data_IF_581218855038
#
_entry.id   IF_581218855038
#
_cell.length_a   1.000
_cell.length_b   1.000
_cell.length_c   1.000
_cell.angle_alpha   90.00
_cell.angle_beta   90.00
_cell.angle_gamma   90.00
#
_symmetry.space_group_name_H-M   'P 1'
#
loop_
_entity.id
_entity.type
_entity.pdbx_description
1 polymer ?
#
# COMPACT_ATOMS: atom_id res chain seq x y z
N UNK A 1 -41.09 13.05 22.58
CA UNK A 1 -39.42 13.88 22.47
C UNK A 1 -38.36 13.32 23.36
N UNK A 2 -38.69 12.08 24.30
CA UNK A 2 -37.88 11.74 25.37
C UNK A 2 -37.35 10.37 24.96
N UNK A 3 -37.72 9.52 23.97
CA UNK A 3 -37.43 8.19 23.58
C UNK A 3 -36.24 8.61 22.40
N UNK A 4 -36.19 9.71 21.80
CA UNK A 4 -34.68 9.52 20.84
C UNK A 4 -33.92 10.11 21.18
N UNK A 5 -33.57 10.21 22.12
CA UNK A 5 -31.75 10.66 22.77
C UNK A 5 -31.21 9.53 22.87
N UNK A 6 -31.89 8.21 23.52
CA UNK A 6 -31.55 6.97 23.73
C UNK A 6 -31.03 6.40 22.67
N UNK A 7 -31.41 6.66 20.98
CA UNK A 7 -30.45 5.94 20.24
C UNK A 7 -28.59 6.19 20.13
N UNK A 8 -28.63 7.67 20.60
CA UNK A 8 -27.22 8.54 19.91
C UNK A 8 -26.54 7.72 21.45
N UNK A 9 -26.95 7.01 22.61
CA UNK A 9 -26.39 6.72 23.61
C UNK A 9 -25.34 5.65 23.05
N UNK A 10 -26.51 4.80 22.99
CA UNK A 10 -26.10 2.90 22.82
C UNK A 10 -24.80 3.01 21.64
N UNK A 11 -24.63 4.22 21.15
CA UNK A 11 -22.99 3.84 19.61
C UNK A 11 -21.82 3.76 20.85
N UNK A 12 -21.56 4.29 21.74
CA UNK A 12 -20.24 5.12 22.78
C UNK A 12 -19.40 3.89 23.16
N UNK A 13 -20.17 3.06 23.15
CA UNK A 13 -19.40 1.68 24.89
C UNK A 13 -19.37 0.15 24.42
N UNK A 14 -18.37 0.07 23.33
CA UNK A 14 -17.45 -1.24 22.86
C UNK A 14 -16.06 -1.04 22.94
N UNK A 15 -15.26 -1.40 23.85
CA UNK A 15 -14.10 -2.09 24.00
C UNK A 15 -13.53 -3.05 24.78
N UNK A 16 -12.74 -4.04 24.38
CA UNK A 16 -12.34 -5.03 25.37
C UNK A 16 -12.49 -6.13 24.66
N UNK A 17 -11.75 -7.28 24.75
CA UNK A 17 -12.54 -9.09 24.36
C UNK A 17 -11.68 -9.60 23.33
N UNK A 18 -11.16 -10.88 24.07
CA UNK A 18 -10.50 -11.91 22.95
C UNK A 18 -10.60 -13.15 23.46
N UNK A 19 -9.98 -14.64 22.89
CA UNK A 19 -9.39 -14.76 21.55
C UNK A 19 -9.23 -16.25 20.86
N UNK A 20 -8.75 -16.45 19.52
CA UNK A 20 -9.27 -17.97 19.18
C UNK A 20 -10.35 -18.74 18.42
N UNK A 21 -10.27 -19.27 17.88
CA UNK A 21 -8.93 -20.63 17.08
C UNK A 21 -9.32 -21.24 15.98
N UNK A 22 -8.23 -22.07 15.12
CA UNK A 22 -8.31 -22.52 13.98
C UNK A 22 -8.79 -22.52 12.72
N UNK A 23 -8.02 -23.19 12.22
CA UNK A 23 -7.62 -23.21 10.35
C UNK A 23 -8.43 -24.28 9.61
N UNK A 24 -8.53 -23.86 8.38
CA UNK A 24 -7.68 -24.64 7.33
C UNK A 24 -7.90 -24.05 5.60
N UNK A 25 -7.13 -24.55 4.91
CA UNK A 25 -7.02 -24.23 3.95
C UNK A 25 -6.72 -22.56 3.12
N UNK A 26 -6.03 -22.12 2.37
CA UNK A 26 -4.57 -22.38 2.58
C UNK A 26 -3.91 -20.43 2.11
N UNK A 27 -3.40 -20.56 3.50
CA UNK A 27 -3.55 -18.96 3.50
C UNK A 27 -2.73 -18.31 2.17
N UNK A 28 -1.48 -18.96 1.75
CA UNK A 28 -0.33 -18.83 0.89
C UNK A 28 -1.08 -18.02 -0.30
N UNK A 29 -2.20 -18.68 -1.15
CA UNK A 29 -2.50 -17.86 -2.61
C UNK A 29 -3.13 -16.81 -2.37
N UNK A 30 -3.51 -15.90 -0.97
CA UNK A 30 -4.19 -14.88 -0.72
C UNK A 30 -2.92 -14.09 -0.41
N UNK A 31 -1.77 -14.56 0.20
CA UNK A 31 -0.45 -13.30 0.23
C UNK A 31 -0.20 -13.28 -1.01
N UNK A 32 0.35 -14.04 -2.41
CA UNK A 32 0.66 -14.24 -3.53
C UNK A 32 -0.33 -13.56 -4.60
N UNK A 33 -1.90 -12.97 -3.69
CA UNK A 33 -2.97 -11.93 -4.45
C UNK A 33 -2.50 -10.85 -3.86
N UNK A 34 -1.97 -10.97 -2.37
CA UNK A 34 -1.63 -9.49 -1.73
C UNK A 34 -0.44 -8.79 -2.50
N UNK A 35 0.94 -9.91 -2.85
CA UNK A 35 1.78 -9.05 -3.65
C UNK A 35 1.80 -8.61 -4.98
N UNK A 36 0.22 -8.71 -5.60
CA UNK A 36 0.20 -8.21 -6.79
C UNK A 36 -0.07 -6.45 -6.62
N UNK A 37 -0.44 -6.15 -5.28
CA UNK A 37 -0.95 -4.56 -4.90
C UNK A 37 0.84 -3.66 -4.88
N UNK A 38 1.54 -4.47 -4.41
CA UNK A 38 2.94 -3.92 -3.46
C UNK A 38 4.21 -4.25 -4.60
N UNK A 39 3.75 -5.25 -5.19
CA UNK A 39 5.16 -6.10 -6.58
C UNK A 39 4.52 -6.69 -7.42
N UNK A 40 3.88 -6.14 -8.36
CA UNK A 40 2.63 -7.06 -9.28
C UNK A 40 4.04 -8.21 -10.36
N UNK A 41 5.55 -7.70 -10.44
CA UNK A 41 6.08 -9.01 -10.94
C UNK A 41 6.81 -9.90 -9.92
N UNK A 42 6.43 -10.02 -8.37
CA UNK A 42 6.48 -10.50 -7.49
C UNK A 42 5.58 -11.83 -7.36
N UNK A 43 3.98 -11.09 -7.80
CA UNK A 43 2.55 -11.64 -8.06
C UNK A 43 3.26 -12.80 -8.84
N UNK A 44 3.45 -12.05 -10.23
CA UNK A 44 3.37 -13.18 -11.18
C UNK A 44 4.24 -14.26 -11.40
N UNK A 45 5.40 -13.80 -10.62
CA UNK A 45 6.52 -15.16 -10.29
C UNK A 45 6.21 -16.17 -9.21
N UNK A 46 4.97 -15.65 -7.78
CA UNK A 46 4.17 -16.33 -7.14
C UNK A 46 3.49 -17.37 -7.67
N UNK A 47 2.90 -16.66 -8.71
CA UNK A 47 1.42 -17.94 -9.28
C UNK A 47 2.39 -18.31 -10.27
N UNK A 48 3.27 -18.41 -10.41
CA UNK A 48 3.93 -19.65 -11.54
C UNK A 48 4.92 -20.50 -10.57
N UNK A 49 5.50 -20.05 -9.14
CA UNK A 49 6.35 -21.03 -8.43
C UNK A 49 5.56 -20.49 -6.79
N UNK A 50 4.27 -21.52 -6.55
CA UNK A 50 3.72 -21.64 -5.58
C UNK A 50 4.94 -22.35 -4.34
N UNK A 51 5.61 -23.24 -4.67
CA UNK A 51 6.78 -23.63 -3.56
C UNK A 51 7.58 -22.68 -3.35
N UNK A 52 8.01 -22.07 -3.60
CA UNK A 52 8.92 -20.85 -4.21
C UNK A 52 8.22 -19.80 -3.07
N UNK A 53 6.68 -19.63 -3.21
CA UNK A 53 5.84 -18.76 -2.19
C UNK A 53 5.93 -19.09 -0.96
N UNK A 54 5.93 -20.79 -0.97
CA UNK A 54 4.97 -21.51 0.39
C UNK A 54 6.94 -21.45 1.08
N UNK A 55 8.23 -21.52 1.10
CA UNK A 55 9.20 -21.42 1.53
C UNK A 55 9.53 -19.77 1.88
N UNK A 56 9.13 -19.42 1.12
CA UNK A 56 9.06 -17.38 1.72
C UNK A 56 8.25 -17.00 2.39
N UNK A 57 6.86 -17.51 2.78
CA UNK A 57 5.32 -17.47 3.68
C UNK A 57 5.37 -18.20 4.39
N UNK A 58 5.88 -18.98 4.46
CA UNK A 58 5.49 -20.59 5.82
C UNK A 58 6.41 -20.90 6.78
N UNK A 59 7.46 -20.43 6.95
CA UNK A 59 8.59 -21.05 8.02
C UNK A 59 8.45 -20.12 9.04
N UNK A 60 7.41 -18.91 9.25
CA UNK A 60 7.54 -17.70 10.37
C UNK A 60 8.33 -16.88 10.21
N UNK A 61 8.16 -15.23 10.28
CA UNK A 61 8.91 -14.27 9.86
C UNK A 61 9.50 -13.51 11.04
N UNK A 62 10.95 -13.40 10.44
CA UNK A 62 11.96 -12.58 11.27
C UNK A 62 12.18 -11.42 9.97
N UNK A 63 13.04 -10.19 11.09
CA UNK A 63 13.01 -9.30 10.42
C UNK A 63 12.93 -8.23 8.55
N UNK A 64 12.33 -7.16 8.52
CA UNK A 64 12.20 -6.27 7.13
C UNK A 64 13.62 -6.69 6.27
N UNK A 65 14.42 -6.71 6.93
CA UNK A 65 16.00 -6.42 6.19
C UNK A 65 16.09 -7.83 5.77
N UNK A 66 16.00 -9.25 5.93
CA UNK A 66 16.25 -10.53 5.40
C UNK A 66 15.02 -10.38 4.33
N UNK A 67 13.55 -9.96 4.80
CA UNK A 67 12.61 -9.81 3.29
C UNK A 67 13.22 -9.35 2.36
N UNK A 68 14.10 -8.21 2.47
CA UNK A 68 14.29 -7.56 0.99
C UNK A 68 14.54 -8.51 -0.12
N UNK A 69 15.83 -9.07 1.08
CA UNK A 69 17.18 -9.49 0.43
C UNK A 69 16.72 -11.08 -0.46
N UNK A 70 15.56 -12.09 0.20
CA UNK A 70 14.68 -12.94 -0.06
C UNK A 70 13.50 -12.62 -1.40
N UNK A 71 13.15 -11.52 -1.64
CA UNK A 71 12.39 -11.09 -2.40
C UNK A 71 12.82 -10.17 -3.27
N UNK A 72 14.35 -10.04 -3.43
CA UNK A 72 15.15 -9.62 -4.46
C UNK A 72 16.03 -11.02 -5.13
N UNK A 73 16.12 -12.12 -4.02
CA UNK A 73 16.55 -13.01 -4.70
C UNK A 73 15.54 -14.01 -5.42
N UNK A 74 14.24 -13.82 -4.81
CA UNK A 74 13.17 -14.10 -6.09
C UNK A 74 13.23 -13.78 -7.20
N UNK A 75 13.28 -12.28 -7.32
CA UNK A 75 13.43 -11.91 -8.85
C UNK A 75 14.31 -12.32 -9.85
N UNK A 76 16.06 -12.31 -8.92
CA UNK A 76 16.99 -13.12 -9.30
C UNK A 76 16.53 -13.99 -10.20
N UNK A 77 16.45 -15.17 -8.88
CA UNK A 77 16.41 -16.34 -9.45
C UNK A 77 15.10 -17.30 -10.54
N UNK A 78 14.02 -16.46 -10.33
CA UNK A 78 12.96 -16.55 -11.38
C UNK A 78 12.26 -15.97 -12.30
N UNK A 79 12.50 -14.74 -11.72
CA UNK A 79 12.29 -13.47 -12.79
C UNK A 79 12.78 -12.79 -14.00
N UNK A 80 14.58 -12.98 -13.36
CA UNK A 80 15.36 -12.51 -14.65
C UNK A 80 15.58 -13.14 -15.93
N UNK A 81 15.42 -14.54 -15.42
CA UNK A 81 15.96 -15.20 -16.80
C UNK A 81 14.52 -15.30 -17.51
N UNK A 82 13.20 -14.98 -17.21
CA UNK A 82 12.14 -14.88 -18.26
C UNK A 82 12.35 -13.68 -18.59
N UNK A 83 12.58 -12.14 -18.30
CA UNK A 83 13.26 -11.28 -18.85
C UNK A 83 14.42 -11.17 -19.82
N UNK A 84 15.18 -12.16 -19.56
CA UNK A 84 15.95 -12.13 -20.78
C UNK A 84 15.71 -12.69 -21.79
N UNK A 85 14.59 -13.34 -21.91
CA UNK A 85 13.96 -14.39 -22.77
C UNK A 85 12.69 -13.77 -23.69
N UNK A 86 12.40 -12.32 -22.88
CA UNK A 86 10.94 -11.47 -23.48
C UNK A 86 11.53 -10.76 -24.44
N UNK A 87 10.39 -10.63 -25.45
CA UNK A 87 10.66 -10.20 -26.85
C UNK A 87 10.46 -8.58 -26.80
N UNK A 88 11.00 -8.11 -27.76
CA UNK A 88 11.20 -6.76 -27.46
C UNK A 88 10.44 -5.81 -27.76
N UNK A 89 9.23 -5.82 -27.76
CA UNK A 89 8.28 -4.97 -27.35
C UNK A 89 8.07 -5.16 -25.93
N UNK A 90 7.80 -5.89 -25.42
CA UNK A 90 7.73 -6.18 -23.83
C UNK A 90 8.63 -5.55 -22.86
N UNK A 91 10.02 -5.96 -23.58
CA UNK A 91 11.20 -5.71 -22.82
C UNK A 91 11.52 -3.61 -23.23
N UNK A 92 11.44 -2.98 -24.19
CA UNK A 92 11.54 -1.82 -24.41
C UNK A 92 10.41 -1.16 -23.58
N UNK A 93 8.91 -1.38 -23.41
CA UNK A 93 8.03 -1.17 -22.82
C UNK A 93 8.43 -0.94 -21.54
N UNK A 94 9.13 -2.31 -20.66
CA UNK A 94 9.45 -2.29 -19.30
C UNK A 94 10.82 -1.51 -19.41
N UNK A 95 11.91 -0.69 -19.64
CA UNK A 95 12.97 -0.24 -19.89
C UNK A 95 12.75 1.04 -19.70
N UNK A 96 11.70 2.00 -20.86
CA UNK A 96 10.76 2.80 -21.03
C UNK A 96 10.42 3.33 -19.39
N UNK A 97 9.35 2.48 -19.01
CA UNK A 97 9.10 2.67 -17.84
C UNK A 97 9.96 2.73 -16.56
N UNK A 98 10.81 1.98 -16.63
CA UNK A 98 12.05 1.83 -15.60
C UNK A 98 12.93 3.51 -15.78
N UNK A 99 13.12 3.62 -17.07
CA UNK A 99 13.79 5.32 -17.30
C UNK A 99 12.66 6.39 -16.76
N UNK A 100 11.55 6.46 -16.77
CA UNK A 100 10.72 7.28 -16.47
C UNK A 100 10.48 7.16 -14.95
N UNK A 101 10.54 6.21 -14.14
CA UNK A 101 11.04 5.95 -12.66
C UNK A 101 11.83 6.35 -12.07
N UNK A 102 13.71 6.56 -13.29
CA UNK A 102 14.45 6.89 -12.55
C UNK A 102 14.45 8.31 -12.83
N UNK A 103 13.86 9.13 -13.83
CA UNK A 103 13.60 10.72 -13.68
C UNK A 103 13.10 11.20 -12.16
N UNK A 104 12.14 10.27 -11.83
CA UNK A 104 10.99 10.77 -10.79
C UNK A 104 11.53 10.39 -9.33
N UNK A 105 12.84 9.52 -9.34
CA UNK A 105 12.96 9.15 -8.42
C UNK A 105 14.99 10.11 -7.80
N UNK A 106 15.40 10.25 -8.87
CA UNK A 106 16.25 11.25 -9.29
C UNK A 106 16.08 12.67 -8.60
N UNK A 107 14.91 12.83 -8.95
CA UNK A 107 14.50 14.68 -8.79
C UNK A 107 13.81 14.79 -7.20
N UNK A 108 12.97 13.61 -7.17
CA UNK A 108 12.16 13.34 -5.28
C UNK A 108 12.57 13.16 -4.91
N UNK A 109 13.35 11.91 -4.73
CA UNK A 109 14.10 10.67 -3.54
C UNK A 109 15.42 10.22 -4.36
N UNK A 110 16.45 10.77 -4.70
CA UNK A 110 17.92 10.47 -5.04
C UNK A 110 18.42 9.37 -4.45
N UNK A 111 18.66 9.06 -2.80
CA UNK A 111 18.61 8.36 -1.85
C UNK A 111 17.97 6.56 -2.32
N UNK A 112 17.17 6.54 -3.53
CA UNK A 112 15.93 5.45 -3.78
C UNK A 112 17.03 5.06 -5.68
N UNK A 113 17.78 5.97 -5.44
CA UNK A 113 18.43 5.35 -6.86
C UNK A 113 19.42 3.59 -6.64
N UNK A 114 19.31 3.85 -5.60
CA UNK A 114 20.06 2.53 -5.36
C UNK A 114 19.10 1.41 -5.67
N UNK A 115 17.44 1.58 -5.93
CA UNK A 115 16.76 0.42 -6.36
C UNK A 115 17.19 -0.07 -8.09
N UNK A 116 17.58 0.51 -9.13
CA UNK A 116 17.78 0.60 -10.27
C UNK A 116 19.26 -0.65 -10.44
N UNK A 117 20.08 -1.03 -9.00
CA UNK A 117 21.19 -1.73 -8.71
C UNK A 117 20.62 -3.08 -8.04
N UNK A 118 20.05 -2.97 -7.25
CA UNK A 118 19.81 -3.62 -6.23
C UNK A 118 18.45 -4.43 -5.45
N UNK A 119 17.53 -3.61 -6.77
CA UNK A 119 15.85 -4.31 -5.96
C UNK A 119 14.92 -3.68 -5.01
N UNK A 120 16.10 -3.12 -4.54
CA UNK A 120 15.54 -2.70 -2.82
C UNK A 120 15.62 -1.11 -2.83
N UNK A 121 14.20 -0.64 -3.13
CA UNK A 121 14.03 0.60 -2.49
C UNK A 121 13.66 0.78 -1.24
N UNK A 122 14.22 1.50 0.14
CA UNK A 122 13.67 1.99 1.10
C UNK A 122 12.47 2.89 0.91
N UNK A 123 11.78 2.90 1.67
CA UNK A 123 10.82 3.81 1.87
C UNK A 123 9.72 4.61 0.90
N UNK A 124 9.89 3.88 -0.46
CA UNK A 124 9.36 4.50 -1.76
C UNK A 124 7.89 4.62 -1.68
N UNK A 125 7.25 4.10 -0.87
CA UNK A 125 5.09 4.29 -0.66
C UNK A 125 5.21 5.81 -0.09
N UNK A 126 6.56 6.24 0.54
CA UNK A 126 5.96 7.90 1.35
C UNK A 126 6.17 8.95 0.48
N UNK A 127 6.65 8.52 -1.21
CA UNK A 127 6.30 9.82 -2.11
C UNK A 127 5.35 9.71 -2.83
N UNK A 128 4.46 9.77 -3.24
CA UNK A 128 3.15 9.58 -4.05
C UNK A 128 3.58 9.26 -5.88
N UNK A 129 4.63 9.68 -6.16
CA UNK A 129 5.22 9.94 -7.53
C UNK A 129 5.62 8.44 -8.01
N UNK A 130 6.71 8.62 -6.73
CA UNK A 130 8.14 6.87 -6.97
C UNK A 130 6.89 6.22 -6.62
N UNK A 131 5.83 5.99 -5.33
CA UNK A 131 4.70 4.74 -5.44
C UNK A 131 3.97 4.41 -6.53
N UNK A 132 3.70 5.41 -7.53
CA UNK A 132 2.62 5.49 -8.67
C UNK A 132 3.66 4.97 -9.84
N UNK A 133 5.10 5.42 -9.89
CA UNK A 133 5.76 5.13 -11.22
C UNK A 133 6.30 4.04 -10.86
N UNK A 134 6.72 3.49 -9.07
CA UNK A 134 7.36 1.99 -9.36
C UNK A 134 6.09 0.99 -9.60
N UNK A 135 4.93 1.54 -9.32
CA UNK A 135 3.91 0.54 -9.49
C UNK A 135 3.69 0.00 -11.35
N UNK A 136 4.18 0.95 -12.01
CA UNK A 136 3.92 1.18 -13.44
C UNK A 136 5.17 0.46 -14.07
N UNK A 137 6.42 0.99 -13.29
CA UNK A 137 7.54 -0.28 -13.88
C UNK A 137 7.07 -1.74 -13.63
N UNK A 138 6.90 -1.84 -12.45
CA UNK A 138 6.40 -3.76 -11.86
C UNK A 138 5.59 -3.72 -12.76
N UNK A 139 4.36 -3.38 -12.74
CA UNK A 139 3.52 -4.21 -14.12
C UNK A 139 4.12 -4.21 -15.72
N UNK A 140 4.64 -3.20 -16.06
CA UNK A 140 5.51 -3.23 -17.34
C UNK A 140 6.46 -4.71 -17.47
N UNK A 141 6.96 -4.26 -16.26
CA UNK A 141 7.84 -5.82 -15.84
C UNK A 141 7.14 -7.34 -15.81
N UNK A 142 6.10 -7.20 -15.03
CA UNK A 142 5.43 -8.54 -15.02
C UNK A 142 5.03 -8.73 -16.17
N UNK A 143 4.49 -7.87 -17.24
CA UNK A 143 3.94 -8.26 -18.44
C UNK A 143 5.31 -8.99 -19.54
N UNK A 144 6.22 -8.48 -19.52
CA UNK A 144 7.63 -8.87 -20.15
C UNK A 144 8.14 -10.35 -19.07
N UNK A 145 7.70 -10.19 -18.01
CA UNK A 145 8.00 -11.56 -17.47
C UNK A 145 7.35 -12.88 -17.89
N UNK A 146 6.08 -12.21 -17.88
CA UNK A 146 4.55 -13.34 -18.52
C UNK A 146 4.92 -13.32 -20.07
N UNK A 147 5.31 -12.83 -20.82
CA UNK A 147 5.48 -12.74 -22.30
C UNK A 147 6.71 -13.69 -22.47
N UNK A 148 7.76 -13.78 -21.28
CA UNK A 148 9.55 -14.47 -21.56
C UNK A 148 9.62 -15.95 -20.90
N UNK A 149 8.59 -16.16 -20.21
CA UNK A 149 8.60 -17.32 -19.42
C UNK A 149 8.08 -18.57 -20.56
N UNK A 150 7.63 -18.34 -21.33
CA UNK A 150 7.16 -19.39 -22.53
C UNK A 150 8.36 -19.67 -23.72
N UNK A 151 8.74 -18.44 -23.99
CA UNK A 151 10.30 -18.32 -24.74
C UNK A 151 11.41 -19.39 -24.86
N UNK A 152 11.87 -19.19 -25.95
CA UNK A 152 12.97 -20.94 -25.48
C UNK A 152 14.41 -19.46 -25.28
N UNK A 153 15.35 -19.90 -24.98
CA UNK A 153 16.49 -19.37 -24.49
C UNK A 153 16.89 -18.76 -25.30
N UNK A 154 17.69 -17.40 -25.11
CA UNK A 154 18.40 -16.41 -26.23
C UNK A 154 19.58 -16.28 -25.61
N UNK A 155 20.83 -16.24 -26.97
CA UNK A 155 22.32 -15.82 -26.39
C UNK A 155 22.39 -14.79 -26.01
N UNK A 156 22.50 -14.57 -24.48
CA UNK A 156 22.82 -12.91 -23.73
C UNK A 156 24.49 -12.41 -24.49
N UNK A 157 23.78 -10.97 -24.28
CA UNK A 157 25.08 -10.05 -24.69
C UNK A 157 26.36 -9.91 -24.08
N UNK A 158 27.28 -10.52 -24.64
CA UNK A 158 28.53 -10.55 -24.20
C UNK A 158 29.27 -9.36 -23.33
N UNK A 159 30.48 -9.45 -22.60
CA UNK A 159 30.47 -8.36 -21.66
C UNK A 159 30.91 -7.72 -22.80
N UNK A 160 32.00 -7.69 -23.64
CA UNK A 160 32.27 -6.82 -24.88
C UNK A 160 31.51 -6.03 -25.71
N UNK A 161 30.29 -6.86 -25.80
CA UNK A 161 29.06 -6.04 -26.20
C UNK A 161 28.52 -5.12 -25.88
N UNK A 162 28.86 -5.48 -23.98
CA UNK A 162 27.68 -4.64 -23.97
C UNK A 162 28.52 -3.20 -22.91
N UNK A 163 30.32 -3.56 -23.19
CA UNK A 163 31.09 -2.44 -22.91
C UNK A 163 30.98 -1.33 -24.34
N UNK A 164 30.47 -1.90 -25.34
CA UNK A 164 30.55 -1.14 -26.83
C UNK A 164 29.43 -1.00 -26.33
N UNK A 165 28.10 -1.02 -25.94
CA UNK A 165 26.63 -0.34 -25.77
C UNK A 165 27.15 0.80 -24.88
N UNK A 166 27.49 0.68 -23.79
CA UNK A 166 27.57 1.80 -22.62
C UNK A 166 28.72 2.93 -22.78
N UNK A 167 29.52 2.67 -23.56
CA UNK A 167 30.51 3.56 -24.28
C UNK A 167 30.45 4.78 -25.17
N UNK A 168 29.42 3.67 -26.10
CA UNK A 168 29.61 3.96 -27.33
C UNK A 168 27.65 5.16 -27.84
N UNK A 169 26.93 4.27 -27.55
CA UNK A 169 25.46 4.45 -27.40
C UNK A 169 24.87 5.30 -25.94
N UNK A 170 25.41 4.84 -24.73
CA UNK A 170 25.14 5.63 -23.45
C UNK A 170 25.92 6.50 -23.40
N UNK A 171 26.93 6.67 -23.81
CA UNK A 171 28.08 8.10 -23.59
C UNK A 171 28.74 7.74 -21.90
N UNK A 172 28.98 6.27 -21.65
CA UNK A 172 29.81 6.63 -20.57
C UNK A 172 30.92 6.28 -20.45
N UNK A 173 31.66 6.60 -19.85
CA UNK A 173 33.50 6.72 -19.49
C UNK A 173 33.37 5.26 -18.85
N UNK A 174 35.09 5.17 -19.17
CA UNK A 174 35.07 3.78 -18.43
C UNK A 174 35.35 4.02 -16.97
N UNK A 175 35.54 5.01 -16.67
CA UNK A 175 35.06 5.25 -14.87
C UNK A 175 33.56 4.63 -14.72
N UNK A 176 32.49 5.54 -15.11
CA UNK A 176 31.52 5.23 -15.24
C UNK A 176 30.40 3.62 -15.72
N UNK A 177 31.78 2.80 -16.51
CA UNK A 177 31.25 1.77 -16.87
C UNK A 177 31.65 0.58 -15.82
N UNK A 178 32.89 0.90 -14.64
CA UNK A 178 33.41 0.33 -13.67
C UNK A 178 32.77 0.62 -12.33
N UNK A 179 32.07 1.86 -12.16
CA UNK A 179 30.81 2.35 -11.27
C UNK A 179 29.56 1.26 -11.54
N UNK A 180 29.06 1.35 -12.76
CA UNK A 180 27.74 0.94 -13.36
C UNK A 180 28.29 -0.86 -12.54
N UNK A 181 29.29 -1.48 -12.97
CA UNK A 181 29.34 -2.90 -12.73
C UNK A 181 29.71 -3.12 -11.33
N UNK A 182 30.22 -2.18 -10.14
CA UNK A 182 30.54 -2.26 -8.72
C UNK A 182 29.38 -1.70 -7.82
N UNK A 183 28.37 -1.22 -8.38
CA UNK A 183 27.36 -0.12 -7.69
C UNK A 183 26.06 -1.41 -6.89
N UNK A 184 26.40 -0.66 -5.48
CA UNK A 184 26.42 0.60 -4.97
C UNK A 184 27.62 0.62 -4.46
N UNK A 185 28.23 -0.36 -4.57
CA UNK A 185 29.76 -0.32 -3.72
C UNK A 185 30.71 1.14 -3.87
N UNK A 186 31.03 1.79 -3.07
CA UNK A 186 31.62 2.65 -3.39
C UNK A 186 30.76 3.98 -4.53
N UNK A 187 29.90 3.69 -4.51
CA UNK A 187 28.86 4.79 -5.63
C UNK A 187 28.63 5.58 -4.80
N UNK A 188 28.58 7.25 -5.44
CA UNK A 188 27.55 8.13 -4.51
C UNK A 188 25.98 8.12 -5.20
N UNK A 189 25.14 8.24 -4.42
CA UNK A 189 23.61 8.43 -4.47
C UNK A 189 23.59 9.05 -6.03
N UNK A 190 24.25 10.69 -6.11
CA UNK A 190 23.99 10.90 -7.31
C UNK A 190 24.58 10.46 -8.45
N UNK A 191 26.01 9.90 -8.75
CA UNK A 191 26.55 8.93 -9.52
C UNK A 191 25.68 7.73 -9.86
N UNK A 192 25.06 7.01 -8.98
CA UNK A 192 23.98 5.83 -8.95
C UNK A 192 22.64 6.60 -9.96
N UNK A 193 22.12 8.18 -9.68
CA UNK A 193 20.81 8.56 -9.93
C UNK A 193 21.72 8.09 -11.96
N UNK A 194 22.68 8.92 -11.89
CA UNK A 194 23.48 9.63 -13.20
C UNK A 194 23.51 8.30 -14.15
N UNK A 195 24.26 7.18 -14.06
CA UNK A 195 24.45 5.54 -14.02
C UNK A 195 22.73 5.27 -14.69
N UNK A 196 22.14 5.09 -13.43
CA UNK A 196 20.67 4.73 -14.08
C UNK A 196 19.98 5.47 -14.75
N UNK A 197 19.88 7.15 -15.17
CA UNK A 197 19.86 7.76 -16.38
C UNK A 197 20.20 7.02 -17.91
N UNK A 198 21.47 6.54 -17.44
CA UNK A 198 22.07 6.20 -19.06
C UNK A 198 21.53 4.77 -19.17
N UNK A 199 22.03 3.98 -18.16
CA UNK A 199 21.56 2.26 -18.96
C UNK A 199 20.58 2.26 -18.98
N UNK A 200 19.39 2.71 -18.49
CA UNK A 200 17.72 2.56 -18.49
C UNK A 200 17.20 3.27 -20.16
N UNK A 201 18.11 4.44 -20.33
CA UNK A 201 17.55 5.42 -21.86
C UNK A 201 17.58 3.99 -23.00
N UNK A 202 17.16 3.71 -23.15
CA UNK A 202 17.05 2.53 -24.00
C UNK A 202 16.76 3.31 -25.59
N UNK A 203 15.87 4.37 -24.86
CA UNK A 203 15.81 5.47 -26.85
C UNK A 203 16.86 5.84 -27.32
N UNK A 204 18.16 5.77 -26.91
CA UNK A 204 19.61 6.07 -27.35
C UNK A 204 19.79 5.18 -27.96
N UNK A 205 19.56 4.03 -28.05
CA UNK A 205 20.38 3.23 -28.79
C UNK A 205 19.66 2.63 -30.20
N UNK A 206 20.25 2.47 -31.33
CA UNK A 206 20.00 1.76 -32.86
C UNK A 206 18.93 0.55 -32.16
N UNK A 207 17.42 0.44 -32.95
CA UNK A 207 16.65 0.21 -32.86
C UNK A 207 16.13 -1.23 -32.79
N UNK A 208 17.68 -2.09 -33.40
CA UNK A 208 17.95 -3.32 -33.64
C UNK A 208 18.85 -3.95 -31.83
N UNK A 209 19.22 -2.92 -31.44
CA UNK A 209 20.16 -3.11 -30.44
C UNK A 209 19.06 -2.93 -29.10
N UNK A 210 17.93 -2.27 -28.97
CA UNK A 210 17.02 -1.81 -27.88
C UNK A 210 16.43 -3.10 -27.26
N UNK A 211 16.19 -4.35 -28.17
CA UNK A 211 15.35 -5.23 -27.36
C UNK A 211 16.51 -6.18 -26.73
N UNK A 212 18.39 -6.52 -27.17
CA UNK A 212 19.10 -7.15 -27.07
C UNK A 212 19.85 -6.71 -25.77
N UNK A 213 19.86 -4.82 -25.44
CA UNK A 213 20.02 -4.36 -24.42
C UNK A 213 19.26 -4.42 -23.01
N UNK A 214 17.78 -4.00 -23.62
CA UNK A 214 17.13 -4.38 -22.13
C UNK A 214 16.60 -5.66 -21.77
N UNK A 215 17.13 -6.93 -22.64
CA UNK A 215 17.11 -8.24 -22.25
C UNK A 215 17.92 -8.10 -21.37
N UNK A 216 19.70 -7.82 -21.76
CA UNK A 216 20.62 -7.66 -21.07
C UNK A 216 20.69 -7.21 -19.42
N UNK A 217 19.92 -6.09 -19.62
CA UNK A 217 20.01 -5.15 -18.84
C UNK A 217 18.86 -5.93 -17.47
N UNK A 218 17.60 -6.30 -17.71
CA UNK A 218 16.62 -6.51 -17.35
C UNK A 218 16.71 -8.11 -16.77
N UNK A 219 17.37 -8.75 -17.84
CA UNK A 219 17.72 -10.74 -17.51
C UNK A 219 19.19 -10.37 -16.43
N UNK A 220 20.09 -8.95 -16.42
CA UNK A 220 20.98 -9.76 -15.22
C UNK A 220 20.73 -9.68 -13.98
N UNK A 221 19.34 -8.88 -13.43
CA UNK A 221 18.54 -8.76 -12.08
C UNK A 221 19.21 -7.75 -11.14
N UNK A 222 18.80 -8.04 -10.13
CA UNK A 222 19.17 -7.29 -8.64
C UNK A 222 20.53 -7.83 -8.17
N UNK A 223 21.29 -7.03 -8.38
CA UNK A 223 22.78 -7.63 -7.78
C UNK A 223 22.65 -7.73 -6.04
N UNK A 224 22.84 -9.06 -5.78
CA UNK A 224 22.32 -9.02 -4.18
C UNK A 224 23.88 -9.25 -3.44
N UNK A 225 24.97 -9.41 -4.02
CA UNK A 225 26.23 -8.96 -3.69
C UNK A 225 26.68 -7.96 -3.33
N UNK A 226 26.01 -7.13 -3.54
CA UNK A 226 27.05 -5.68 -4.16
C UNK A 226 25.55 -4.99 -2.63
N UNK A 227 26.15 -4.50 -1.90
CA UNK A 227 25.63 -3.28 -1.01
C UNK A 227 26.31 -2.74 -0.28
N UNK A 228 25.93 -1.17 -0.59
CA UNK A 228 26.76 -0.21 0.10
C UNK A 228 26.88 -0.63 1.89
N UNK A 229 28.11 -1.14 2.28
CA UNK A 229 28.73 -1.21 4.03
C UNK A 229 27.82 0.18 4.70
N UNK A 230 27.05 -0.37 5.49
CA UNK A 230 26.69 0.72 6.33
C UNK A 230 27.67 1.39 6.37
N UNK A 231 27.65 2.65 6.59
CA UNK A 231 28.17 3.89 6.39
C UNK A 231 28.18 4.31 7.50
N UNK A 232 29.66 4.29 8.35
CA UNK A 232 29.42 5.12 9.34
C UNK A 232 29.79 6.38 9.20
N UNK A 233 28.47 7.03 9.06
CA UNK A 233 27.94 8.53 8.75
C UNK A 233 29.14 9.62 9.07
N UNK A 234 29.98 9.64 8.13
CA UNK A 234 30.62 11.07 7.82
C UNK A 234 29.65 12.52 6.96
N UNK A 235 30.02 13.34 8.52
CA UNK A 235 28.87 14.39 8.27
C UNK A 235 29.30 15.19 6.96
N UNK A 236 28.23 15.36 5.90
CA UNK A 236 28.79 16.61 4.87
C UNK A 236 28.43 17.76 6.03
N UNK A 237 29.09 19.38 5.92
CA UNK A 237 29.13 20.02 6.82
C UNK A 237 28.23 21.19 5.64
N UNK A 238 27.38 21.78 6.57
CA UNK A 238 26.38 22.62 6.51
C UNK A 238 24.92 22.39 6.43
N UNK A 239 24.14 21.17 6.56
CA UNK A 239 22.76 20.93 7.07
C UNK A 239 22.65 20.61 7.91
N UNK A 240 22.11 21.19 9.72
CA UNK A 240 21.77 20.30 10.73
C UNK A 240 20.39 20.28 11.02
N UNK A 241 20.32 19.48 9.81
CA UNK A 241 19.04 18.48 10.50
C UNK A 241 19.43 17.07 11.17
N UNK A 242 19.07 17.04 12.63
CA UNK A 242 19.81 15.72 13.40
C UNK A 242 18.87 14.71 12.58
N UNK A 243 19.85 13.57 12.01
CA UNK A 243 19.18 11.85 12.12
C UNK A 243 19.28 11.49 13.66
N UNK A 244 18.26 12.18 14.04
CA UNK A 244 17.63 11.25 15.43
C UNK A 244 17.92 10.31 15.07
N UNK A 245 18.01 8.90 15.90
CA UNK A 245 17.87 7.74 15.68
C UNK A 245 16.15 7.53 15.82
N UNK A 246 15.65 6.84 14.75
CA UNK A 246 14.25 6.74 14.86
C UNK A 246 13.35 6.19 16.54
N UNK A 247 12.83 6.84 17.09
CA UNK A 247 12.35 6.77 18.42
C UNK A 247 11.15 5.97 18.19
N UNK A 248 10.28 5.62 19.71
CA UNK A 248 9.76 4.72 19.24
C UNK A 248 8.21 5.59 18.63
N UNK A 249 8.12 6.77 18.44
CA UNK A 249 7.13 7.83 17.89
C UNK A 249 7.76 6.87 16.29
N UNK A 250 8.51 7.40 15.58
CA UNK A 250 9.03 7.39 14.32
C UNK A 250 8.45 5.99 13.43
N UNK A 251 9.28 4.59 14.42
CA UNK A 251 8.87 3.22 14.72
C UNK A 251 7.29 3.21 14.08
N UNK A 252 6.35 3.77 15.00
CA UNK A 252 5.14 3.23 15.35
C UNK A 252 4.83 4.20 14.09
N UNK A 253 4.63 5.53 13.69
CA UNK A 253 4.55 6.04 12.60
C UNK A 253 4.84 5.23 11.06
N UNK A 254 6.14 4.94 10.98
CA UNK A 254 6.09 3.75 9.89
C UNK A 254 5.45 2.37 9.60
N UNK A 255 5.53 2.01 10.86
CA UNK A 255 4.24 0.74 10.86
C UNK A 255 2.90 1.48 10.50
N UNK A 256 2.29 2.41 11.12
CA UNK A 256 1.25 3.13 10.95
C UNK A 256 0.63 3.08 9.56
N UNK A 257 2.12 3.68 8.61
CA UNK A 257 1.25 3.82 7.38
C UNK A 257 1.57 2.47 6.26
N UNK A 258 2.00 1.11 7.05
CA UNK A 258 1.69 0.11 6.53
C UNK A 258 0.18 -0.55 6.68
N UNK A 259 -0.41 -0.83 7.90
CA UNK A 259 -1.57 -1.03 8.12
C UNK A 259 -2.60 -0.25 8.65
N UNK A 260 -2.78 1.34 8.77
CA UNK A 260 -3.64 1.98 8.64
C UNK A 260 -3.15 3.52 7.82
N UNK A 261 -3.19 3.59 6.93
CA UNK A 261 -3.16 4.69 5.60
C UNK A 261 -3.66 6.11 6.39
N UNK A 262 -4.80 6.10 6.86
CA UNK A 262 -5.92 6.95 6.92
C UNK A 262 -5.77 7.35 8.00
N UNK A 263 -5.23 6.46 9.47
CA UNK A 263 -4.53 7.09 11.01
C UNK A 263 -3.50 7.64 10.98
N UNK A 264 -2.65 7.13 9.64
CA UNK A 264 -0.74 7.96 9.58
C UNK A 264 -1.30 9.22 9.05
N UNK A 265 -2.22 9.68 8.08
CA UNK A 265 -2.22 10.81 7.84
C UNK A 265 -3.07 11.63 8.55
N UNK A 266 -3.80 11.52 9.48
CA UNK A 266 -4.02 12.62 10.51
C UNK A 266 -3.39 12.76 11.60
N UNK A 267 -2.48 11.28 11.96
CA UNK A 267 -1.77 11.71 12.68
C UNK A 267 -0.27 12.13 12.52
N UNK A 268 0.20 12.18 11.46
CA UNK A 268 1.02 13.11 10.29
C UNK A 268 1.14 14.68 10.79
N UNK A 269 -0.01 14.84 10.12
CA UNK A 269 -0.55 16.32 10.00
C UNK A 269 -0.59 16.93 11.32
N UNK A 270 -0.89 15.75 12.34
CA UNK A 270 -0.98 16.76 13.95
C UNK A 270 0.17 16.38 14.65
N UNK A 271 1.39 16.11 13.90
CA UNK A 271 2.23 15.43 14.50
C UNK A 271 2.42 15.79 16.12
N UNK A 272 2.85 16.88 16.35
CA UNK A 272 2.88 17.51 18.03
C UNK A 272 1.86 17.47 18.84
N UNK A 273 0.48 16.89 18.56
CA UNK A 273 -0.07 16.41 19.13
C UNK A 273 -0.53 14.83 19.55
N UNK A 274 0.22 14.34 18.24
CA UNK A 274 0.47 12.31 17.92
C UNK A 274 1.53 12.32 19.31
N UNK A 275 2.81 13.35 19.45
CA UNK A 275 3.32 12.83 19.96
C UNK A 275 3.53 13.32 21.47
N UNK A 276 2.71 14.04 22.04
CA UNK A 276 2.20 13.82 23.56
C UNK A 276 1.51 12.99 23.55
N UNK A 277 0.44 12.45 23.07
CA UNK A 277 -0.68 11.13 22.98
C UNK A 277 0.60 10.34 23.23
N UNK A 278 1.34 9.66 22.26
CA UNK A 278 2.32 8.84 22.90
C UNK A 278 3.04 8.69 24.06
N UNK A 279 4.18 10.39 24.01
CA UNK A 279 4.23 10.52 25.16
C UNK A 279 3.89 9.83 26.84
N UNK A 280 2.39 10.22 26.78
CA UNK A 280 1.64 9.82 27.85
C UNK A 280 1.43 8.94 27.91
N UNK A 281 0.98 8.23 26.39
CA UNK A 281 0.74 6.74 26.97
C UNK A 281 2.11 5.50 27.07
N UNK A 282 3.13 5.95 27.25
CA UNK A 282 4.32 5.37 27.45
C UNK A 282 4.46 5.89 29.03
N UNK A 283 4.11 6.82 29.24
CA UNK A 283 4.08 7.43 30.92
C UNK A 283 3.55 6.91 31.61
N UNK A 284 2.15 6.37 31.11
CA UNK A 284 0.62 5.80 31.83
C UNK A 284 1.26 4.47 32.24
N UNK A 285 2.15 3.63 31.57
CA UNK A 285 2.85 2.07 31.45
C UNK A 285 2.00 1.34 30.80
N UNK A 286 0.94 2.03 29.89
CA UNK A 286 -0.10 1.03 28.90
C UNK A 286 -1.56 1.09 29.57
N UNK A 287 -1.41 1.88 30.89
CA UNK A 287 -3.25 2.45 31.34
C UNK A 287 -3.73 3.01 30.77
N UNK A 288 -3.47 3.61 29.03
CA UNK A 288 -3.85 4.40 28.63
C UNK A 288 -4.36 3.13 26.61
N UNK A 289 -5.85 3.19 26.26
CA UNK A 289 -5.88 2.32 25.28
C UNK A 289 -5.55 3.44 24.65
N UNK A 290 -4.45 2.86 23.27
CA UNK A 290 -3.91 3.73 22.12
C UNK A 290 -4.91 3.52 21.11
N UNK A 291 -5.84 2.55 20.97
CA UNK A 291 -6.99 2.67 20.27
C UNK A 291 -7.98 4.25 20.67
N UNK A 292 -8.34 3.96 21.78
CA UNK A 292 -9.23 5.62 22.16
C UNK A 292 -8.57 6.67 21.80
N UNK A 293 -7.05 6.59 22.05
CA UNK A 293 -6.35 7.96 21.43
C UNK A 293 -6.81 8.17 20.04
N UNK A 294 -6.07 7.43 18.81
CA UNK A 294 -6.76 7.13 17.52
C UNK A 294 -8.00 7.62 17.45
N UNK A 295 -8.94 6.54 17.89
CA UNK A 295 -10.28 6.98 17.71
C UNK A 295 -10.59 8.60 18.35
N UNK A 296 -10.05 9.33 19.45
CA UNK A 296 -10.25 11.12 19.88
C UNK A 296 -9.36 11.84 18.45
N UNK A 297 -8.09 11.23 18.30
CA UNK A 297 -7.73 12.11 16.99
C UNK A 297 -8.49 12.07 15.42
N UNK A 298 -9.21 10.93 15.22
CA UNK A 298 -9.87 10.78 13.99
C UNK A 298 -11.62 11.63 14.57
N UNK A 299 -12.08 11.62 15.36
CA UNK A 299 -13.32 12.10 16.03
C UNK A 299 -12.76 13.73 15.62
N UNK A 300 -11.64 14.15 16.22
CA UNK A 300 -10.97 15.87 16.24
C UNK A 300 -11.26 16.40 14.86
N UNK A 301 -10.11 15.19 14.34
CA UNK A 301 -9.35 15.67 12.59
C UNK A 301 -10.27 14.86 11.55
N UNK A 302 -10.39 13.88 11.64
CA UNK A 302 -10.48 12.85 10.53
C UNK A 302 -12.12 13.10 10.40
N UNK A 303 -12.87 13.16 11.01
CA UNK A 303 -14.29 13.13 10.74
C UNK A 303 -14.93 14.52 10.36
N UNK A 304 -14.12 15.73 10.86
CA UNK A 304 -14.40 17.00 10.39
C UNK A 304 -13.70 17.34 9.02
N UNK A 305 -12.56 16.55 8.47
CA UNK A 305 -11.91 16.47 7.13
C UNK A 305 -13.28 15.58 6.21
N UNK A 306 -13.25 14.31 6.17
CA UNK A 306 -14.11 13.45 5.79
C UNK A 306 -15.69 14.20 5.78
N UNK A 307 -16.45 14.66 6.18
CA UNK A 307 -17.34 15.71 6.25
C UNK A 307 -17.80 17.03 5.11
N UNK A 308 -16.17 16.74 4.88
CA UNK A 308 -15.95 18.24 3.89
C UNK A 308 -15.29 17.39 2.25
N UNK A 309 -15.22 16.22 2.32
CA UNK A 309 -14.58 15.89 0.98
C UNK A 309 -15.97 15.86 0.08
N UNK A 310 -15.21 16.30 -1.10
CA UNK A 310 -16.38 16.05 -2.55
C UNK A 310 -16.75 14.66 -2.86
N UNK A 311 -18.32 14.70 -3.50
CA UNK A 311 -19.12 13.95 -3.79
C UNK A 311 -18.38 12.67 -4.46
N UNK A 312 -17.60 12.70 -5.21
CA UNK A 312 -17.02 11.54 -6.08
C UNK A 312 -15.92 10.79 -5.13
N UNK A 313 -15.24 11.31 -4.58
CA UNK A 313 -14.40 11.00 -3.12
C UNK A 313 -14.55 10.35 -2.03
N UNK A 314 -15.73 10.85 -1.75
CA UNK A 314 -16.96 10.52 -0.66
C UNK A 314 -17.49 9.01 -1.09
N UNK A 315 -18.16 9.19 -2.20
CA UNK A 315 -19.05 8.09 -2.59
C UNK A 315 -18.12 6.76 -3.29
N UNK A 316 -16.44 6.88 -3.33
CA UNK A 316 -15.61 6.18 -3.62
C UNK A 316 -15.03 5.21 -2.14
N UNK A 317 -15.65 6.03 -1.32
CA UNK A 317 -15.46 5.27 0.17
C UNK A 317 -16.25 4.54 0.66
N UNK A 318 -17.43 4.59 0.30
CA UNK A 318 -18.63 3.93 0.33
C UNK A 318 -18.89 2.87 -0.60
N UNK A 319 -18.51 2.83 -1.67
CA UNK A 319 -18.12 1.52 -2.61
C UNK A 319 -16.96 0.55 -2.03
N UNK A 320 -16.04 1.05 -1.56
CA UNK A 320 -14.87 0.39 -0.98
C UNK A 320 -15.35 -0.29 0.51
N UNK A 321 -16.21 0.37 1.27
CA UNK A 321 -16.66 -0.39 2.36
C UNK A 321 -18.12 -1.11 2.06
N UNK A 322 -18.22 -1.26 0.47
CA UNK A 322 -19.29 -2.32 0.17
C UNK A 322 -18.31 -3.25 0.09
N UNK A 323 -17.49 -3.31 -0.98
CA UNK A 323 -16.39 -4.27 -1.34
C UNK A 323 -15.91 -5.22 -0.46
N UNK A 324 -15.75 -4.56 1.13
CA UNK A 324 -14.73 -4.90 1.73
C UNK A 324 -16.04 -5.76 2.86
N UNK A 325 -17.66 -5.46 2.56
CA UNK A 325 -18.90 -6.21 3.63
C UNK A 325 -18.85 -7.36 2.59
N UNK A 326 -18.84 -6.96 1.05
CA UNK A 326 -19.26 -8.43 0.24
C UNK A 326 -17.60 -9.65 0.70
N UNK A 327 -16.38 -9.02 0.84
CA UNK A 327 -15.57 -9.79 1.53
C UNK A 327 -15.73 -10.28 2.49
N UNK A 328 -16.30 -9.44 3.47
CA UNK A 328 -16.39 -10.42 4.69
C UNK A 328 -17.55 -11.53 4.70
N UNK A 329 -18.70 -10.91 4.47
CA UNK A 329 -19.71 -11.76 4.14
C UNK A 329 -19.48 -13.32 3.40
N UNK A 330 -18.47 -13.25 2.52
CA UNK A 330 -18.06 -14.39 1.92
C UNK A 330 -16.99 -15.50 2.36
N UNK A 331 -15.75 -14.47 2.79
CA UNK A 331 -14.88 -15.42 3.45
C UNK A 331 -14.46 -15.38 4.68
N UNK A 332 -15.31 -14.23 5.78
CA UNK A 332 -15.47 -14.51 6.81
C UNK A 332 -16.50 -13.93 7.79
N UNK A 333 -17.57 -14.49 7.61
CA UNK A 333 -19.02 -13.87 8.18
C UNK A 333 -18.75 -12.97 9.27
N UNK A 334 -18.49 -13.48 10.55
CA UNK A 334 -18.17 -13.12 11.79
C UNK A 334 -17.55 -11.73 11.90
N UNK A 335 -16.61 -10.89 10.56
CA UNK A 335 -16.14 -10.24 10.49
C UNK A 335 -17.07 -8.85 10.30
N UNK A 336 -17.99 -9.31 10.02
CA UNK A 336 -19.29 -7.94 9.46
C UNK A 336 -19.94 -7.78 11.10
N UNK A 337 -19.85 -8.27 12.08
CA UNK A 337 -20.03 -7.66 13.14
C UNK A 337 -19.17 -6.73 13.87
N UNK A 338 -18.13 -7.22 13.52
CA UNK A 338 -17.00 -6.07 13.60
C UNK A 338 -16.92 -4.41 12.88
N UNK A 339 -17.19 -4.77 11.47
CA UNK A 339 -17.05 -3.92 10.77
C UNK A 339 -18.23 -2.58 11.16
N UNK A 340 -19.52 -3.20 11.37
CA UNK A 340 -20.31 -2.24 12.39
C UNK A 340 -19.77 -1.34 13.19
N UNK A 341 -18.95 -1.70 13.94
CA UNK A 341 -18.17 -0.66 14.71
C UNK A 341 -16.88 -0.03 14.00
N UNK A 342 -16.85 -0.19 12.56
CA UNK A 342 -15.64 0.35 11.75
C UNK A 342 -14.64 -0.56 11.73
N UNK A 343 -14.20 -1.59 13.00
CA UNK A 343 -13.09 -2.54 12.94
C UNK A 343 -13.18 -3.98 12.02
N UNK A 344 -11.99 -4.46 11.30
CA UNK A 344 -11.66 -5.25 10.96
C UNK A 344 -10.84 -5.98 11.96
N UNK A 345 -11.49 -7.59 12.63
CA UNK A 345 -10.57 -8.14 13.30
C UNK A 345 -9.10 -8.53 12.73
N UNK A 346 -7.98 -8.56 13.86
CA UNK A 346 -6.55 -9.75 13.14
C UNK A 346 -7.03 -10.65 12.63
N UNK A 347 -7.99 -11.87 12.85
CA UNK A 347 -8.26 -12.56 12.29
C UNK A 347 -9.21 -12.68 10.72
N UNK A 348 -9.48 -11.86 10.20
CA UNK A 348 -10.55 -11.33 9.30
C UNK A 348 -9.25 -10.59 8.50
N UNK A 349 -8.48 -10.13 8.79
CA UNK A 349 -7.10 -9.00 8.28
C UNK A 349 -6.14 -9.92 7.87
N UNK A 350 -6.58 -11.27 8.51
CA UNK A 350 -5.08 -12.20 7.89
C UNK A 350 -5.87 -13.17 7.10
N UNK A 351 -7.05 -13.21 6.45
CA UNK A 351 -7.83 -13.30 4.88
C UNK A 351 -7.66 -12.76 3.81
N UNK A 352 -6.62 -13.34 3.08
CA UNK A 352 -6.26 -11.52 2.34
C UNK A 352 -6.96 -11.23 1.40
N UNK A 353 -8.16 -11.58 1.03
CA UNK A 353 -9.16 -11.00 0.17
C UNK A 353 -9.75 -10.23 0.80
N UNK A 354 -10.03 -10.09 2.42
CA UNK A 354 -10.67 -9.13 3.62
C UNK A 354 -9.61 -8.46 3.69
N UNK A 355 -8.53 -8.54 3.82
CA UNK A 355 -7.32 -7.53 4.18
C UNK A 355 -7.34 -6.57 2.85
N UNK A 356 -7.04 -6.85 1.79
CA UNK A 356 -7.29 -6.49 0.37
C UNK A 356 -7.91 -5.31 0.31
N UNK A 357 -9.46 -5.69 0.77
CA UNK A 357 -10.05 -4.32 0.78
C UNK A 357 -10.44 -3.34 1.73
N UNK A 358 -10.35 -4.42 2.76
CA UNK A 358 -9.72 -3.33 4.22
C UNK A 358 -8.53 -2.07 3.77
N UNK A 359 -7.52 -2.58 3.14
CA UNK A 359 -6.52 -1.24 2.95
C UNK A 359 -7.18 -0.37 1.94
N UNK A 360 -8.12 -0.96 1.04
CA UNK A 360 -8.14 -0.41 -0.65
C UNK A 360 -9.73 1.05 0.38
N UNK A 361 -10.13 0.32 1.52
CA UNK A 361 -11.27 1.04 2.13
C UNK A 361 -10.43 2.57 3.00
N UNK A 362 -9.10 1.83 3.89
CA UNK A 362 -8.59 2.80 4.40
C UNK A 362 -8.00 3.94 4.09
N UNK A 363 -7.40 3.36 2.47
CA UNK A 363 -6.33 4.07 1.54
C UNK A 363 -7.75 5.27 1.07
N UNK A 364 -8.80 4.79 0.86
CA UNK A 364 -9.94 6.01 0.15
C UNK A 364 -10.37 6.75 1.13
N UNK A 365 -10.54 6.33 2.61
CA UNK A 365 -10.51 7.59 3.92
C UNK A 365 -9.11 8.42 3.82
N UNK A 366 -8.00 8.02 3.46
CA UNK A 366 -6.98 8.59 3.69
C UNK A 366 -7.06 9.76 2.52
N UNK A 367 -7.49 9.18 1.48
CA UNK A 367 -7.60 10.06 -0.08
C UNK A 367 -9.27 11.12 -0.02
N UNK A 368 -10.12 10.74 0.76
CA UNK A 368 -10.75 11.63 1.55
C UNK A 368 -10.86 12.41 2.49
N UNK A 369 -9.78 12.37 3.31
CA UNK A 369 -9.20 13.08 4.19
C UNK A 369 -8.33 14.40 3.61
N UNK A 370 -7.21 13.58 2.71
CA UNK A 370 -7.06 14.73 2.33
C UNK A 370 -7.42 16.07 1.34
N UNK A 371 -8.78 15.40 0.45
CA UNK A 371 -9.28 16.37 -0.49
C UNK A 371 -10.58 17.06 0.66
N UNK A 372 -10.71 16.62 1.88
CA UNK A 372 -11.81 17.05 2.88
C UNK A 372 -10.75 18.29 3.80
N UNK A 373 -9.95 18.08 4.20
CA UNK A 373 -8.80 19.20 4.90
C UNK A 373 -8.62 20.59 4.31
N UNK A 374 -8.44 20.75 2.98
CA UNK A 374 -8.39 21.71 2.22
C UNK A 374 -9.61 22.16 1.44
N UNK A 375 -11.33 21.63 1.71
CA UNK A 375 -12.28 22.24 1.63
C UNK A 375 -13.16 22.82 2.69
N UNK A 376 -13.91 23.80 2.28
CA UNK A 376 -14.70 24.22 2.72
C UNK A 376 -15.82 23.77 3.83
N UNK A 377 -16.33 23.71 4.92
CA UNK A 377 -17.50 23.04 5.22
C UNK A 377 -18.62 22.86 4.52
N UNK A 378 -19.20 21.43 4.06
CA UNK A 378 -20.57 21.59 3.43
C UNK A 378 -21.40 22.20 3.97
N UNK A 379 -22.19 22.67 2.85
CA UNK A 379 -23.35 23.61 3.34
C UNK A 379 -24.60 22.75 3.53
N UNK A 380 -24.70 21.32 3.37
CA UNK A 380 -25.54 20.80 3.82
C UNK A 380 -25.35 19.31 4.54
N UNK A 381 -25.95 19.46 5.67
CA UNK A 381 -25.67 18.51 6.65
C UNK A 381 -27.14 17.63 6.76
N UNK A 382 -26.84 16.63 6.75
CA UNK A 382 -28.18 15.08 6.66
C UNK A 382 -28.34 15.69 8.38
N UNK A 383 -30.04 15.68 8.65
CA UNK A 383 -30.64 15.62 10.22
C UNK A 383 -30.31 13.93 10.35
N UNK A 384 -30.93 13.74 11.51
CA UNK A 384 -31.02 12.46 12.34
C UNK A 384 -31.99 11.25 11.47
N UNK A 385 -33.12 12.39 11.35
CA UNK A 385 -34.18 11.79 10.40
C UNK A 385 -34.08 11.90 9.18
N UNK A 386 -33.32 12.85 8.47
CA UNK A 386 -32.80 12.52 7.28
C UNK A 386 -31.98 11.24 7.07
N UNK A 387 -31.37 10.84 7.81
CA UNK A 387 -30.49 9.58 7.96
C UNK A 387 -30.90 8.45 8.44
N UNK A 388 -32.30 8.72 9.15
CA UNK A 388 -33.12 7.89 9.26
C UNK A 388 -33.79 7.20 8.50
N UNK A 389 -34.63 7.95 7.65
CA UNK A 389 -35.25 7.43 6.30
C UNK A 389 -34.20 7.43 5.41
N UNK A 390 -33.00 8.07 4.74
CA UNK A 390 -32.58 7.43 4.17
C UNK A 390 -32.20 5.63 4.32
N UNK A 391 -31.71 5.09 5.76
CA UNK A 391 -31.48 3.91 6.04
C UNK A 391 -32.66 2.93 5.84
N UNK A 392 -34.05 3.23 6.47
CA UNK A 392 -34.91 2.98 6.06
C UNK A 392 -36.27 2.76 4.18
N UNK A 393 -35.73 3.72 4.25
CA UNK A 393 -36.43 3.99 2.54
C UNK A 393 -36.06 3.61 1.55
N UNK A 394 -34.97 4.08 1.36
CA UNK A 394 -33.73 3.80 0.69
C UNK A 394 -32.60 2.51 0.39
N UNK A 395 -32.00 2.09 2.08
CA UNK A 395 -31.52 0.83 2.40
C UNK A 395 -32.09 -0.06 2.54
N UNK A 396 -33.16 -0.09 2.98
CA UNK A 396 -34.25 -1.23 3.25
C UNK A 396 -33.82 -2.06 4.40
N UNK A 397 -33.27 -0.90 5.46
CA UNK A 397 -33.30 -1.90 6.76
C UNK A 397 -34.02 -1.19 8.24
N UNK A 398 -34.85 -2.20 8.57
CA UNK A 398 -35.88 -1.86 9.35
C UNK A 398 -35.23 -0.99 10.54
N UNK A 399 -36.08 -0.28 11.69
CA UNK A 399 -35.87 0.24 12.65
C UNK A 399 -35.44 -1.42 13.70
N UNK A 400 -36.37 -2.17 13.71
CA UNK A 400 -35.80 -3.43 14.46
C UNK A 400 -34.16 -3.80 14.07
N UNK A 401 -34.35 -4.15 13.45
CA UNK A 401 -32.73 -4.54 12.62
C UNK A 401 -31.71 -3.50 12.96
N UNK A 402 -32.04 -2.18 13.24
CA UNK A 402 -31.04 -0.95 13.60
C UNK A 402 -30.91 -1.59 15.37
N UNK A 403 -32.17 -1.34 15.58
CA UNK A 403 -32.08 -1.85 17.46
C UNK A 403 -31.39 -3.07 17.56
N UNK A 404 -31.47 -4.19 16.27
CA UNK A 404 -30.52 -5.83 16.55
C UNK A 404 -28.92 -5.35 16.65
N UNK A 405 -28.92 -4.10 15.80
CA UNK A 405 -27.74 -3.74 15.69
C UNK A 405 -26.62 -3.44 17.15
N UNK A 406 -27.57 -2.85 18.50
CA UNK A 406 -27.29 -2.61 19.63
C UNK A 406 -26.78 -3.79 20.52
N UNK A 407 -26.73 -4.83 20.14
CA UNK A 407 -26.76 -5.83 20.50
C UNK A 407 -26.06 -6.96 19.64
N UNK A 408 -24.91 -6.69 19.22
CA UNK A 408 -24.45 -7.62 17.80
C UNK A 408 -23.95 -8.94 18.22
N UNK A 409 -23.83 -9.81 19.35
CA UNK A 409 -23.79 -10.73 20.28
C UNK A 409 -25.01 -11.36 20.09
N UNK A 410 -26.12 -11.07 19.85
CA UNK A 410 -27.34 -11.45 19.91
C UNK A 410 -27.67 -11.88 18.24
N UNK A 411 -26.99 -11.51 17.74
CA UNK A 411 -27.23 -11.62 16.23
C UNK A 411 -26.75 -12.84 15.33
N UNK A 412 -26.98 -13.43 14.41
CA UNK A 412 -26.52 -14.56 13.49
C UNK A 412 -25.21 -13.59 12.76
N UNK A 413 -24.12 -14.17 12.26
CA UNK A 413 -23.68 -13.26 11.39
C UNK A 413 -23.65 -13.36 9.97
N UNK A 414 -24.79 -13.86 9.63
CA UNK A 414 -25.31 -14.11 8.26
C UNK A 414 -26.41 -12.41 8.09
N UNK A 415 -27.10 -12.15 9.38
CA UNK A 415 -28.03 -11.09 9.72
C UNK A 415 -26.83 -9.84 9.73
N UNK A 416 -25.71 -10.42 10.08
CA UNK A 416 -25.06 -8.75 10.75
C UNK A 416 -24.51 -8.59 9.60
N UNK A 417 -23.98 -9.48 8.24
CA UNK A 417 -23.48 -9.32 7.04
C UNK A 417 -24.52 -8.68 6.38
N UNK A 418 -25.74 -9.50 5.96
CA UNK A 418 -26.95 -8.51 5.38
C UNK A 418 -27.64 -7.15 5.59
N UNK A 419 -27.32 -6.83 7.01
CA UNK A 419 -27.76 -5.89 7.64
C UNK A 419 -26.44 -4.76 6.80
N UNK A 420 -25.02 -5.07 7.23
CA UNK A 420 -24.17 -4.05 7.46
C UNK A 420 -23.56 -4.03 5.73
N UNK A 421 -23.96 -4.75 4.37
CA UNK A 421 -24.20 -4.46 3.27
C UNK A 421 -25.50 -3.41 2.71
N UNK A 422 -26.41 -3.94 3.70
CA UNK A 422 -27.74 -2.35 2.93
C UNK A 422 -26.95 -1.59 3.36
N UNK A 423 -26.52 -1.15 4.80
CA UNK A 423 -25.87 0.09 5.55
C UNK A 423 -24.49 1.01 4.43
N UNK A 424 -23.88 -0.25 3.49
CA UNK A 424 -22.53 0.45 3.07
C UNK A 424 -22.97 0.88 1.42
N UNK A 425 -24.23 0.09 1.29
CA UNK A 425 -24.60 0.36 -0.12
C UNK A 425 -24.88 2.03 -0.55
N UNK A 426 -24.00 2.47 -1.63
CA UNK A 426 -24.80 3.92 -2.11
C UNK A 426 -25.62 3.64 -3.49
N UNK A 427 -25.46 2.57 -4.58
CA UNK A 427 -26.24 2.60 -5.51
C UNK A 427 -27.55 2.38 -5.09
N UNK A 428 -28.63 2.01 -4.02
CA UNK A 428 -29.99 2.37 -3.91
C UNK A 428 -30.30 3.92 -3.32
N UNK A 429 -29.23 4.49 -3.01
CA UNK A 429 -29.48 6.10 -2.65
C UNK A 429 -29.58 6.91 -3.96
N UNK A 430 -30.72 7.87 -4.22
CA UNK A 430 -31.20 8.58 -4.93
C UNK A 430 -29.22 9.47 -5.39
N UNK A 431 -29.22 9.47 -6.94
CA UNK A 431 -27.94 10.30 -7.33
C UNK A 431 -27.78 11.24 -6.72
N UNK A 432 -28.56 12.43 -6.26
CA UNK A 432 -28.89 13.66 -6.14
C UNK A 432 -28.32 13.92 -4.69
N UNK A 433 -28.32 12.79 -3.74
CA UNK A 433 -28.18 12.85 -2.56
C UNK A 433 -26.60 11.74 -2.33
N UNK A 434 -26.60 11.05 -3.16
CA UNK A 434 -25.32 9.98 -2.97
C UNK A 434 -23.85 10.58 -2.38
N UNK A 435 -23.84 12.22 -2.88
CA UNK A 435 -22.50 12.62 -1.74
C UNK A 435 -22.60 13.28 -0.96
N UNK A 436 -23.90 13.91 -0.37
CA UNK A 436 -23.82 13.95 0.93
C UNK A 436 -24.25 13.16 1.89
N UNK A 437 -25.14 11.63 1.48
CA UNK A 437 -24.75 10.82 2.14
C UNK A 437 -24.08 9.93 2.67
N UNK A 438 -22.69 9.86 1.41
CA UNK A 438 -21.61 9.34 1.76
C UNK A 438 -20.83 10.21 2.38
N UNK A 439 -20.53 11.44 2.54
CA UNK A 439 -20.11 12.55 3.68
C UNK A 439 -20.43 11.79 4.77
N UNK A 440 -21.98 11.92 5.16
CA UNK A 440 -22.25 11.67 6.15
C UNK A 440 -22.10 10.34 6.81
N UNK A 441 -21.91 9.63 6.58
CA UNK A 441 -21.82 8.01 6.34
C UNK A 441 -20.15 7.22 6.95
N UNK A 442 -19.44 7.85 6.10
CA UNK A 442 -17.95 7.69 6.57
C UNK A 442 -17.34 8.42 7.77
N UNK A 443 -17.84 9.70 7.72
CA UNK A 443 -17.62 10.76 8.86
C UNK A 443 -18.19 10.52 10.04
N UNK A 444 -19.38 9.63 9.73
CA UNK A 444 -19.54 9.01 11.50
C UNK A 444 -18.63 7.91 11.99
N UNK A 445 -17.82 8.37 12.92
CA UNK A 445 -17.26 7.58 13.97
C UNK A 445 -18.64 7.44 15.16
N UNK A 446 -18.67 6.06 15.72
CA UNK A 446 -19.69 5.41 16.52
C UNK A 446 -18.80 5.92 17.84
#
# INVERSE_FOLDING_TARGET
MKKNLLLLVAMALFASGAFAQDANKDPLEGVVRFMGRINPLLQAIYQDHMDVARKVYGEGWADVYEERNILAQVIATYGAPALARAGDSAVISAMNKTAALVEIVAEKYPEGCEYFFTGNMPNWALVPEVRDGRMDELRAKAYAYQDGKFRADREMMTFEKRYVIMTQYLGMTADEVFKANTAPIDVSDQDMCALAKKLNNVGALPKELQGDWGRAWLGSGPSLQKRKPAAAAKPAPGAVAQETKAGPFEKEMQVLAGINPFVHAVFMDHEAETRQLFAKAEASGGKIDPRAQAAAMVAKYGSPALSRASDAIAINVLKRAGELNEALARYYPQGCKGFVTMRVSQSAQAIPQVKERYFRYLEAKRLAYEDGKTRPPAAVQLTAQDIAQMITQRLGVSVDELNKLTKLSELSDEEACSITMRLNAIDPVPEAQRGIWARAAMSWSG
#
